data_IF_477339363280
#
_entry.id   IF_477339363280
#
_cell.length_a   1.000
_cell.length_b   1.000
_cell.length_c   1.000
_cell.angle_alpha   90.00
_cell.angle_beta   90.00
_cell.angle_gamma   90.00
#
_symmetry.space_group_name_H-M   'P 1'
#
loop_
_entity.id
_entity.type
_entity.pdbx_description
1 polymer ?
#
# COMPACT_ATOMS: atom_id res chain seq x y z
N UNK A 1 43.76 -33.87 27.98
CA UNK A 1 42.52 -33.64 28.12
C UNK A 1 41.63 -32.43 27.76
N UNK A 2 42.63 -31.27 27.43
CA UNK A 2 42.35 -29.84 27.59
C UNK A 2 41.63 -29.68 25.84
N UNK A 3 42.06 -30.04 24.99
CA UNK A 3 41.65 -29.87 23.17
C UNK A 3 40.16 -30.04 23.22
N UNK A 4 39.80 -30.83 23.87
CA UNK A 4 38.25 -31.14 23.74
C UNK A 4 37.69 -29.92 24.23
N UNK A 5 37.64 -29.77 25.62
CA UNK A 5 37.16 -28.59 25.93
C UNK A 5 36.78 -26.87 25.69
N UNK A 6 37.86 -26.54 24.54
CA UNK A 6 38.27 -25.64 24.10
C UNK A 6 37.52 -25.46 22.82
N UNK A 7 37.01 -26.70 21.89
CA UNK A 7 36.30 -27.01 20.71
C UNK A 7 34.56 -26.64 21.32
N UNK A 8 34.48 -27.39 22.39
CA UNK A 8 33.19 -27.01 22.71
C UNK A 8 32.77 -25.70 23.13
N UNK A 9 33.81 -24.67 24.18
CA UNK A 9 33.45 -23.69 24.31
C UNK A 9 33.30 -22.95 22.84
N UNK A 10 34.01 -22.73 21.86
CA UNK A 10 34.18 -21.91 20.66
C UNK A 10 32.98 -22.49 19.94
N UNK A 11 32.38 -23.44 19.73
CA UNK A 11 31.10 -24.00 19.51
C UNK A 11 29.94 -22.97 19.69
N UNK A 12 30.29 -23.62 21.25
CA UNK A 12 28.92 -22.97 22.13
C UNK A 12 28.84 -21.34 21.64
N UNK A 13 29.93 -20.56 21.96
CA UNK A 13 30.03 -19.15 21.63
C UNK A 13 29.64 -18.61 20.04
N UNK A 14 30.43 -19.75 19.11
CA UNK A 14 29.50 -19.28 17.61
C UNK A 14 28.23 -19.62 17.55
N UNK A 15 27.51 -20.26 18.06
CA UNK A 15 26.29 -21.15 18.21
C UNK A 15 25.51 -19.73 18.73
N UNK A 16 25.69 -19.46 19.63
CA UNK A 16 25.41 -18.09 20.80
C UNK A 16 25.12 -16.85 20.08
N UNK A 17 26.23 -16.52 19.51
CA UNK A 17 26.53 -15.48 18.05
C UNK A 17 26.10 -15.69 16.89
N UNK A 18 25.73 -16.93 16.19
CA UNK A 18 24.76 -17.14 15.30
C UNK A 18 23.03 -16.72 15.54
N UNK A 19 23.04 -17.41 16.93
CA UNK A 19 21.97 -17.50 17.47
C UNK A 19 21.18 -15.89 17.69
N UNK A 20 22.19 -15.19 17.62
CA UNK A 20 21.99 -13.25 18.04
C UNK A 20 21.73 -12.85 17.64
N UNK A 21 23.04 -12.77 15.96
CA UNK A 21 22.64 -12.44 14.70
C UNK A 21 21.41 -12.83 13.97
N UNK A 22 21.04 -14.25 14.41
CA UNK A 22 19.42 -14.40 13.40
C UNK A 22 18.47 -14.33 14.67
N UNK A 23 18.33 -13.51 15.89
CA UNK A 23 17.44 -12.78 16.81
C UNK A 23 17.32 -10.92 15.88
N UNK A 24 18.60 -10.67 15.78
CA UNK A 24 18.81 -8.85 15.41
C UNK A 24 17.82 -9.01 13.95
N UNK A 25 18.46 -10.91 13.11
CA UNK A 25 17.76 -10.25 11.85
C UNK A 25 16.20 -10.74 11.54
N UNK A 26 15.69 -11.27 12.48
CA UNK A 26 14.42 -11.42 12.37
C UNK A 26 13.41 -10.11 12.31
N UNK A 27 13.61 -10.00 11.27
CA UNK A 27 12.41 -8.88 10.99
C UNK A 27 12.64 -7.57 11.17
N UNK A 28 13.39 -6.50 10.55
CA UNK A 28 12.99 -4.89 11.06
C UNK A 28 11.30 -5.61 10.75
N UNK A 29 10.49 -4.62 11.31
CA UNK A 29 8.80 -4.13 11.03
C UNK A 29 8.73 -3.91 9.40
N UNK A 30 9.08 -4.58 8.95
CA UNK A 30 8.67 -4.13 7.24
C UNK A 30 7.59 -4.75 6.75
N UNK A 31 6.54 -3.84 6.02
CA UNK A 31 5.25 -4.05 5.56
C UNK A 31 4.44 -3.77 6.13
N UNK A 32 3.00 -4.49 6.49
CA UNK A 32 1.76 -3.92 7.26
C UNK A 32 1.77 -4.03 8.38
N UNK A 33 3.12 -4.53 9.17
CA UNK A 33 3.20 -4.19 11.02
C UNK A 33 4.23 -3.56 11.40
N UNK A 34 4.90 -2.21 10.94
CA UNK A 34 5.68 -1.10 11.34
C UNK A 34 4.80 -0.76 12.20
N UNK A 35 3.91 -0.47 12.77
CA UNK A 35 3.07 0.12 14.05
C UNK A 35 3.41 -0.99 15.01
N UNK A 36 3.55 -2.09 15.00
CA UNK A 36 3.91 -3.34 16.00
C UNK A 36 5.16 -4.20 16.01
N UNK A 37 5.71 -2.79 15.46
CA UNK A 37 7.53 -3.81 15.57
C UNK A 37 7.53 -5.11 14.91
N UNK A 38 8.89 -5.48 15.50
CA UNK A 38 9.14 -7.42 14.89
C UNK A 38 8.65 -8.08 15.81
N UNK A 39 7.64 -7.73 16.87
CA UNK A 39 7.12 -8.75 17.99
C UNK A 39 5.55 -7.96 18.13
N UNK A 40 5.18 -8.54 16.90
CA UNK A 40 3.48 -7.93 16.77
C UNK A 40 2.93 -9.38 17.48
N UNK A 41 2.24 -9.29 18.47
CA UNK A 41 1.36 -10.89 18.67
C UNK A 41 0.43 -11.39 17.33
N UNK A 42 -0.05 -12.50 18.13
CA UNK A 42 -1.23 -13.08 17.07
C UNK A 42 -2.30 -12.31 16.85
N UNK A 43 -2.82 -11.69 17.74
CA UNK A 43 -4.15 -10.67 17.65
C UNK A 43 -3.98 -9.04 16.79
N UNK A 44 -2.42 -9.02 17.23
CA UNK A 44 -2.12 -7.57 16.38
C UNK A 44 -2.60 -7.88 14.65
N UNK A 45 -1.53 -9.17 14.50
CA UNK A 45 -0.90 -9.49 13.15
C UNK A 45 -2.61 -9.97 12.82
N UNK A 46 -3.35 -10.56 13.48
CA UNK A 46 -5.15 -11.25 12.64
C UNK A 46 -5.66 -9.37 12.50
N UNK A 47 -5.74 -8.55 13.45
CA UNK A 47 -6.19 -7.41 13.26
C UNK A 47 -6.43 -6.52 12.37
N UNK A 48 -4.17 -6.69 11.59
CA UNK A 48 -3.97 -5.77 10.77
C UNK A 48 -3.95 -6.40 9.28
N UNK A 49 -4.09 -8.31 8.99
CA UNK A 49 -4.73 -8.88 8.06
C UNK A 49 -5.75 -8.49 7.51
N UNK A 50 -6.83 -8.47 8.61
CA UNK A 50 -8.41 -8.26 8.19
C UNK A 50 -8.20 -6.82 7.90
N UNK A 51 -7.50 -5.88 8.01
CA UNK A 51 -7.68 -4.49 7.61
C UNK A 51 -7.38 -5.04 5.90
N UNK A 52 -6.37 -5.20 5.50
CA UNK A 52 -5.79 -5.35 4.54
C UNK A 52 -6.35 -6.55 3.64
N UNK A 53 -7.24 -7.44 4.09
CA UNK A 53 -8.57 -8.25 3.41
C UNK A 53 -9.11 -7.63 3.14
N UNK A 54 -9.74 -6.62 4.16
CA UNK A 54 -11.45 -5.81 3.67
C UNK A 54 -10.80 -4.72 2.74
N UNK A 55 -9.52 -4.15 2.41
CA UNK A 55 -9.07 -3.07 1.47
C UNK A 55 -8.73 -3.85 0.34
N UNK A 56 -8.51 -5.02 -0.13
CA UNK A 56 -8.61 -5.84 -1.01
C UNK A 56 -10.29 -6.03 -1.47
N UNK A 57 -10.63 -6.61 -0.90
CA UNK A 57 -12.27 -6.61 -1.25
C UNK A 57 -13.07 -5.95 -1.55
N UNK A 58 -12.79 -4.53 -0.98
CA UNK A 58 -13.74 -3.48 -1.34
C UNK A 58 -12.77 -2.87 -2.75
N UNK A 59 -11.64 -2.98 -3.28
CA UNK A 59 -10.64 -2.53 -4.33
C UNK A 59 -11.81 -3.71 -5.37
N UNK A 60 -11.66 -4.90 -5.22
CA UNK A 60 -12.14 -5.96 -5.82
C UNK A 60 -13.78 -5.42 -6.47
N UNK A 61 -14.56 -4.99 -5.56
CA UNK A 61 -15.74 -4.26 -5.31
C UNK A 61 -15.95 -3.17 -6.23
N UNK A 62 -15.65 -2.58 -6.34
CA UNK A 62 -15.32 -1.19 -6.49
C UNK A 62 -15.11 -1.57 -8.82
N UNK A 63 -13.70 -2.25 -8.34
CA UNK A 63 -13.85 -2.94 -10.10
C UNK A 63 -15.23 -3.26 -10.69
N UNK A 64 -16.18 -3.91 -9.95
CA UNK A 64 -17.30 -4.53 -10.70
C UNK A 64 -17.61 -3.36 -10.77
N UNK A 65 -18.29 -2.60 -9.83
CA UNK A 65 -18.77 -1.52 -10.10
C UNK A 65 -19.30 -0.70 -11.48
N UNK A 66 -17.18 -0.31 -11.51
CA UNK A 66 -16.73 0.03 -12.70
C UNK A 66 -17.19 -0.94 -13.97
N UNK A 67 -17.11 -2.05 -13.77
CA UNK A 67 -17.53 -2.66 -14.97
C UNK A 67 -18.95 -2.67 -15.76
N UNK A 68 -19.69 -1.89 -15.00
CA UNK A 68 -21.08 -1.45 -14.54
C UNK A 68 -21.99 -2.73 -15.34
N UNK A 69 -21.85 -3.76 -14.72
CA UNK A 69 -22.93 -4.88 -14.75
C UNK A 69 -23.92 -5.02 -13.70
N UNK A 70 -24.76 -5.99 -13.81
CA UNK A 70 -25.92 -6.24 -12.45
C UNK A 70 -25.20 -6.30 -11.50
N UNK A 71 -26.10 -5.60 -10.39
CA UNK A 71 -25.44 -5.39 -9.31
C UNK A 71 -24.40 -4.42 -8.62
N UNK A 72 -23.66 -3.40 -9.88
CA UNK A 72 -23.03 -2.48 -9.78
C UNK A 72 -23.02 -1.68 -8.51
N UNK A 73 -24.42 -1.13 -8.05
CA UNK A 73 -24.78 -0.06 -7.11
C UNK A 73 -24.28 -1.05 -5.47
N UNK A 74 -24.48 -2.45 -5.49
CA UNK A 74 -24.79 -3.34 -4.18
C UNK A 74 -23.03 -3.60 -4.33
N UNK A 75 -22.34 -3.50 -5.06
CA UNK A 75 -20.00 -3.92 -4.90
C UNK A 75 -19.88 -2.55 -5.21
N UNK A 76 -20.72 -1.19 -5.32
CA UNK A 76 -20.12 -0.10 -4.81
C UNK A 76 -20.12 -0.03 -3.18
N UNK A 77 -21.47 0.17 -2.56
CA UNK A 77 -21.76 -0.37 -1.57
C UNK A 77 -21.32 -1.14 -0.66
N UNK A 78 -20.93 -2.39 -1.06
CA UNK A 78 -19.60 -3.23 -0.39
C UNK A 78 -18.47 -3.26 -0.53
N UNK A 79 -18.05 -2.15 -1.82
CA UNK A 79 -16.70 -1.50 -1.32
C UNK A 79 -16.26 -0.56 -0.34
N UNK A 80 -17.35 0.65 0.29
CA UNK A 80 -17.64 1.38 1.26
C UNK A 80 -17.67 0.63 2.50
N UNK A 81 -18.28 -0.11 2.74
CA UNK A 81 -18.22 -1.17 3.65
C UNK A 81 -17.31 -1.67 4.20
N UNK A 82 -16.62 -2.18 3.40
CA UNK A 82 -15.14 -2.74 3.66
C UNK A 82 -13.81 -1.75 3.77
N UNK A 83 -14.28 -0.86 3.11
CA UNK A 83 -13.22 0.24 3.14
C UNK A 83 -13.51 1.09 4.58
N UNK A 84 -14.17 1.44 5.23
CA UNK A 84 -14.72 1.74 6.16
C UNK A 84 -14.08 0.57 7.44
N UNK A 85 -14.62 -0.55 7.51
CA UNK A 85 -14.01 -1.79 7.94
C UNK A 85 -12.38 -1.73 8.13
N UNK A 86 -11.62 -1.55 7.00
CA UNK A 86 -10.22 -1.55 6.63
C UNK A 86 -9.53 -0.05 7.66
N UNK A 87 -10.44 0.93 7.45
CA UNK A 87 -9.77 2.10 7.72
C UNK A 87 -9.72 2.20 9.15
N UNK A 88 -10.65 1.64 9.94
CA UNK A 88 -11.02 1.58 11.26
C UNK A 88 -9.71 0.56 12.41
N UNK A 89 -9.47 -0.38 10.93
CA UNK A 89 -8.03 -1.59 11.40
C UNK A 89 -6.98 -0.89 11.13
N UNK A 90 -7.11 0.86 10.48
CA UNK A 90 -5.57 1.31 10.49
C UNK A 90 -5.13 1.28 9.01
N UNK A 91 -5.59 0.77 8.37
CA UNK A 91 -4.98 0.53 6.45
C UNK A 91 -5.03 1.79 5.83
N UNK A 92 -3.92 2.80 5.83
CA UNK A 92 -4.33 3.88 5.53
C UNK A 92 -4.78 4.06 4.12
N UNK A 93 -4.51 3.13 3.10
CA UNK A 93 -5.02 3.07 1.57
C UNK A 93 -6.59 2.92 1.42
N UNK A 94 -7.52 2.26 2.35
CA UNK A 94 -8.78 2.37 2.47
C UNK A 94 -9.40 3.59 2.44
N UNK A 95 -8.39 4.90 3.04
CA UNK A 95 -9.19 6.42 2.55
C UNK A 95 -8.72 6.92 1.50
N UNK A 96 -7.69 6.05 0.65
CA UNK A 96 -8.07 6.20 -0.97
C UNK A 96 -9.13 5.89 -1.72
N UNK A 97 -9.20 4.92 -1.43
CA UNK A 97 -10.49 4.09 -1.76
C UNK A 97 -11.79 4.73 -1.61
N UNK A 98 -11.89 5.14 0.00
CA UNK A 98 -13.14 6.06 -0.11
C UNK A 98 -12.92 7.26 -0.38
N UNK A 99 -12.08 8.00 -1.06
CA UNK A 99 -11.88 9.23 -1.93
C UNK A 99 -12.08 8.99 -3.33
N UNK A 100 -12.25 8.10 -3.70
CA UNK A 100 -12.88 7.12 -5.09
C UNK A 100 -14.04 7.10 -4.85
N UNK A 101 -14.48 6.98 -3.73
CA UNK A 101 -15.97 6.48 -3.92
C UNK A 101 -16.94 8.35 -3.81
N UNK A 102 -16.12 8.82 -2.93
CA UNK A 102 -16.60 10.33 -2.86
C UNK A 102 -16.43 11.12 -4.17
N UNK A 103 -15.73 11.28 -5.16
CA UNK A 103 -15.34 11.69 -6.23
C UNK A 103 -16.29 11.06 -6.95
N UNK A 104 -16.34 9.27 -7.49
CA UNK A 104 -17.59 9.24 -8.18
C UNK A 104 -18.92 9.52 -7.85
N UNK A 105 -19.14 9.55 -6.78
CA UNK A 105 -20.49 10.40 -6.17
C UNK A 105 -20.83 12.05 -6.39
N UNK A 106 -19.67 12.66 -7.35
CA UNK A 106 -19.64 13.91 -7.61
C UNK A 106 -19.21 14.59 -6.20
N UNK A 107 -18.61 14.55 -5.09
CA UNK A 107 -18.37 15.15 -4.15
C UNK A 107 -17.10 15.45 -4.19
N UNK A 108 -16.28 16.01 -4.77
CA UNK A 108 -14.93 16.81 -4.98
C UNK A 108 -14.26 16.67 -3.96
N UNK A 109 -14.99 17.56 -2.90
CA UNK A 109 -14.43 17.88 -2.10
C UNK A 109 -14.28 16.68 -0.35
N UNK A 110 -15.01 16.58 -0.25
CA UNK A 110 -15.21 15.03 0.94
C UNK A 110 -13.66 14.02 0.00
N UNK A 111 -13.45 13.86 -1.26
CA UNK A 111 -12.76 13.27 -2.14
C UNK A 111 -11.40 13.53 -1.80
N UNK A 112 -10.88 14.76 -1.78
CA UNK A 112 -9.52 15.25 -1.66
C UNK A 112 -9.63 15.70 -0.08
N UNK A 113 -10.42 15.79 0.80
CA UNK A 113 -10.34 15.51 2.19
C UNK A 113 -9.51 14.08 2.79
N UNK A 114 -10.28 13.34 1.87
CA UNK A 114 -9.82 12.14 2.18
C UNK A 114 -8.43 11.44 1.38
N UNK A 115 -8.08 12.40 0.17
CA UNK A 115 -6.88 11.82 0.02
C UNK A 115 -5.70 12.75 0.83
N UNK A 116 -6.37 13.75 1.20
CA UNK A 116 -4.94 14.54 1.80
C UNK A 116 -4.88 13.61 3.04
N UNK A 117 -5.53 13.17 3.87
CA UNK A 117 -5.60 12.06 5.10
C UNK A 117 -5.07 11.57 4.96
N UNK A 118 -4.86 10.04 3.51
CA UNK A 118 -4.36 9.32 3.27
C UNK A 118 -2.76 9.42 2.83
N UNK A 119 -2.56 10.77 2.35
CA UNK A 119 -1.06 10.72 2.01
C UNK A 119 -0.44 11.35 3.00
N UNK A 120 -0.92 12.22 4.35
CA UNK A 120 -0.24 12.40 5.39
C UNK A 120 0.13 10.91 5.99
N UNK A 121 -0.84 10.06 6.07
CA UNK A 121 -0.78 8.93 6.57
C UNK A 121 0.63 7.73 5.47
N UNK A 122 1.11 8.30 4.52
CA UNK A 122 2.03 7.69 3.89
C UNK A 122 1.27 6.98 2.54
N UNK A 123 0.23 6.97 2.34
CA UNK A 123 -0.24 6.69 0.86
C UNK A 123 -0.31 7.48 -0.17
N UNK A 124 1.14 7.34 -1.19
CA UNK A 124 1.70 7.63 -1.77
C UNK A 124 0.75 8.21 -3.39
N UNK A 125 -0.40 6.92 -3.57
CA UNK A 125 -1.87 6.61 -4.50
C UNK A 125 -2.38 8.00 -4.52
N UNK A 126 -2.78 8.16 -2.89
CA UNK A 126 -3.28 9.18 -2.77
C UNK A 126 -3.53 11.02 -3.01
N UNK A 127 -1.90 10.65 -3.03
CA UNK A 127 -0.97 12.49 -3.88
C UNK A 127 -1.26 12.26 -5.22
N UNK A 128 -1.32 11.09 -5.88
CA UNK A 128 -1.83 11.11 -7.32
C UNK A 128 -2.66 11.07 -7.85
N UNK A 129 -4.10 11.20 -7.07
CA UNK A 129 -5.13 11.49 -6.78
C UNK A 129 -5.34 12.77 -7.06
N UNK A 130 -4.94 13.36 -5.73
CA UNK A 130 -5.14 14.78 -5.50
C UNK A 130 -4.58 15.82 -6.93
N UNK A 131 -3.08 14.96 -7.21
CA UNK A 131 -2.79 15.70 -8.23
C UNK A 131 -3.78 15.75 -9.81
N UNK A 132 -3.82 14.55 -10.21
CA UNK A 132 -5.13 14.48 -11.63
C UNK A 132 -6.41 15.54 -11.00
N UNK A 133 -6.75 15.77 -10.31
CA UNK A 133 -8.02 16.69 -9.54
C UNK A 133 -7.66 17.56 -9.52
N UNK A 134 -6.73 17.99 -9.00
CA UNK A 134 -5.76 19.74 -8.86
C UNK A 134 -6.08 20.22 -10.04
N UNK A 135 -5.75 19.51 -11.59
CA UNK A 135 -5.21 20.14 -12.71
C UNK A 135 -6.59 20.50 -13.28
N UNK A 136 -6.82 21.63 -13.38
CA UNK A 136 -8.19 22.16 -14.03
C UNK A 136 -8.66 21.64 -15.96
N UNK A 137 -7.13 21.08 -16.27
CA UNK A 137 -7.57 20.56 -17.42
C UNK A 137 -7.67 18.92 -17.43
N UNK A 138 -7.63 18.61 -16.45
CA UNK A 138 -8.09 17.24 -15.97
C UNK A 138 -9.52 16.50 -16.58
N UNK A 139 -10.01 16.25 -17.81
CA UNK A 139 -11.13 15.95 -17.98
C UNK A 139 -11.26 14.40 -17.23
N UNK A 140 -12.74 14.06 -16.90
CA UNK A 140 -13.41 12.85 -16.15
C UNK A 140 -12.46 11.79 -17.05
N UNK A 141 -12.34 11.32 -17.98
CA UNK A 141 -11.40 10.79 -18.81
C UNK A 141 -10.56 9.72 -18.08
N UNK A 142 -9.57 11.23 -17.53
CA UNK A 142 -8.44 11.39 -16.81
C UNK A 142 -8.24 10.50 -15.51
N UNK A 143 -9.11 11.02 -15.15
CA UNK A 143 -9.22 10.71 -13.12
C UNK A 143 -9.74 8.52 -13.43
N UNK A 144 -10.61 8.77 -14.56
CA UNK A 144 -11.35 7.21 -14.25
C UNK A 144 -10.11 6.01 -15.14
N UNK A 145 -9.27 6.71 -15.89
CA UNK A 145 -8.11 6.28 -16.20
C UNK A 145 -7.30 5.53 -14.99
N UNK A 146 -6.91 7.11 -13.90
CA UNK A 146 -6.16 6.48 -13.15
C UNK A 146 -6.38 5.41 -12.08
N UNK A 147 -8.03 5.84 -11.69
CA UNK A 147 -8.90 4.78 -10.85
C UNK A 147 -8.56 3.38 -11.70
N UNK A 148 -8.44 3.44 -12.44
CA UNK A 148 -8.74 1.65 -13.30
C UNK A 148 -7.29 1.06 -12.73
N UNK A 149 -6.41 2.26 -12.91
CA UNK A 149 -4.69 2.33 -12.91
C UNK A 149 -4.69 1.52 -11.58
N UNK A 150 -5.51 2.04 -10.35
CA UNK A 150 -4.85 2.09 -9.12
C UNK A 150 -6.00 0.50 -8.61
N UNK A 151 -6.93 0.28 -8.94
CA UNK A 151 -8.02 -0.82 -8.92
C UNK A 151 -6.82 -2.04 -9.61
N UNK A 152 -6.30 -1.87 -10.52
CA UNK A 152 -5.58 -3.13 -11.38
C UNK A 152 -4.26 -3.48 -10.65
N UNK A 153 -3.45 -2.07 -10.14
CA UNK A 153 -2.27 -2.56 -9.08
C UNK A 153 -2.56 -3.36 -7.76
N UNK A 154 -4.09 -2.91 -7.37
CA UNK A 154 -4.06 -3.32 -6.35
C UNK A 154 -3.99 -4.67 -6.19
N UNK A 155 -5.02 -5.89 -7.59
CA UNK A 155 -4.82 -7.25 -7.45
C UNK A 155 -3.20 -7.47 -7.53
N UNK A 156 -1.75 -6.79 -8.46
CA UNK A 156 -0.75 -7.38 -8.27
C UNK A 156 -0.01 -7.56 -7.11
N UNK A 157 -0.39 -6.70 -6.26
CA UNK A 157 0.09 -6.16 -4.75
C UNK A 157 -0.19 -7.26 -3.55
N UNK A 158 -1.34 -7.89 -3.92
CA UNK A 158 -1.49 -8.90 -3.25
C UNK A 158 -0.35 -10.09 -2.81
N UNK A 159 0.43 -9.58 -4.09
CA UNK A 159 1.43 -10.88 -3.42
C UNK A 159 2.97 -10.28 -3.34
N UNK A 160 2.53 -8.86 -2.95
CA UNK A 160 4.03 -8.12 -2.70
C UNK A 160 4.32 -6.78 -2.09
N UNK A 161 5.69 -5.77 -2.02
CA UNK A 161 5.59 -4.80 -1.85
C UNK A 161 4.56 -4.01 -2.75
N UNK A 162 3.89 -3.33 -1.82
CA UNK A 162 3.20 -1.91 -2.30
C UNK A 162 3.58 -0.72 -3.36
N UNK A 163 4.00 -1.68 -4.62
CA UNK A 163 5.08 -0.63 -5.40
C UNK A 163 4.63 0.35 -6.55
N UNK A 164 4.38 1.56 -5.15
CA UNK A 164 3.84 3.01 -6.66
C UNK A 164 4.40 2.91 -8.03
N UNK A 165 5.68 1.92 -8.28
CA UNK A 165 6.09 2.22 -9.80
C UNK A 165 5.09 0.67 -10.87
N UNK A 166 4.12 0.19 -9.84
CA UNK A 166 3.24 -0.39 -10.97
C UNK A 166 1.91 -0.10 -10.93
N UNK A 167 1.52 1.28 -9.72
CA UNK A 167 0.66 2.26 -10.32
C UNK A 167 0.72 2.83 -11.42
N UNK A 168 1.89 3.59 -11.60
CA UNK A 168 2.65 4.74 -12.69
C UNK A 168 2.91 3.61 -13.48
N UNK A 169 3.28 2.68 -13.81
CA UNK A 169 3.84 1.78 -15.18
C UNK A 169 2.27 1.65 -15.52
N UNK A 170 0.86 1.14 -14.65
CA UNK A 170 -0.26 0.51 -15.56
C UNK A 170 -0.48 2.41 -15.46
N UNK A 171 -0.62 3.14 -15.12
CA UNK A 171 -1.17 4.83 -15.81
C UNK A 171 -0.43 4.87 -17.05
N UNK A 172 0.71 4.53 -17.02
CA UNK A 172 1.41 4.72 -18.46
C UNK A 172 0.56 4.20 -19.71
N UNK A 173 0.35 2.89 -19.41
CA UNK A 173 -0.35 1.98 -20.11
C UNK A 173 -2.20 2.52 -20.41
N UNK A 174 -2.58 3.05 -19.48
CA UNK A 174 -4.05 3.43 -19.75
C UNK A 174 -4.07 4.79 -20.34
N UNK A 175 -2.96 5.62 -20.61
CA UNK A 175 -2.90 6.85 -21.19
C UNK A 175 -2.13 8.02 -20.23
N UNK A 176 -1.03 8.63 -21.10
CA UNK A 176 -0.95 10.07 -21.08
C UNK A 176 1.02 10.06 -20.64
N UNK A 177 1.79 10.34 -21.69
CA UNK A 177 3.28 10.01 -21.79
C UNK A 177 3.70 11.26 -21.00
N UNK A 178 3.45 12.19 -21.08
CA UNK A 178 4.05 13.22 -19.32
C UNK A 178 3.55 12.80 -18.16
N UNK A 179 2.22 12.95 -18.19
CA UNK A 179 1.79 12.63 -17.01
C UNK A 179 2.32 11.31 -16.38
N UNK A 180 2.24 10.40 -16.95
CA UNK A 180 2.75 9.19 -16.91
C UNK A 180 4.27 8.77 -16.41
N UNK A 181 5.13 9.57 -17.05
CA UNK A 181 6.57 9.79 -17.16
C UNK A 181 6.93 10.68 -15.48
N UNK A 182 6.57 11.97 -14.98
CA UNK A 182 6.02 12.13 -13.91
C UNK A 182 6.01 11.18 -13.27
N UNK A 183 4.39 10.65 -12.91
CA UNK A 183 4.55 9.82 -12.20
C UNK A 183 5.44 8.61 -11.84
N UNK A 184 6.13 7.87 -12.68
CA UNK A 184 7.02 7.00 -13.08
C UNK A 184 8.21 7.47 -12.43
N UNK A 185 8.43 8.81 -12.84
CA UNK A 185 9.70 9.53 -12.17
C UNK A 185 9.19 9.77 -10.71
N UNK A 186 8.28 10.04 -10.02
CA UNK A 186 8.17 10.00 -9.10
C UNK A 186 8.05 8.80 -7.88
N UNK A 187 7.54 8.08 -8.53
CA UNK A 187 7.45 6.50 -8.05
C UNK A 187 8.98 6.19 -8.13
N UNK A 188 9.57 6.25 -8.69
CA UNK A 188 11.29 6.15 -8.80
C UNK A 188 12.05 6.97 -7.96
N UNK A 189 12.02 8.05 -7.46
CA UNK A 189 12.12 8.95 -6.53
C UNK A 189 12.22 8.58 -4.87
N UNK A 190 10.59 8.07 -4.44
CA UNK A 190 10.08 7.73 -3.38
C UNK A 190 11.22 6.25 -3.20
N UNK A 191 11.38 5.47 -4.52
CA UNK A 191 12.47 4.26 -4.45
C UNK A 191 13.52 4.31 -3.79
N UNK A 192 14.25 5.31 -4.61
CA UNK A 192 15.56 5.75 -4.53
C UNK A 192 15.82 6.20 -3.13
N UNK A 193 14.86 7.23 -2.22
CA UNK A 193 15.06 7.58 -1.04
C UNK A 193 14.58 6.54 -0.13
N UNK A 194 14.48 5.92 -0.15
CA UNK A 194 13.94 4.16 0.16
C UNK A 194 15.49 3.73 0.69
N UNK A 195 15.98 3.33 -0.73
CA UNK A 195 17.18 2.21 -0.61
C UNK A 195 18.27 2.81 0.10
N UNK A 196 18.24 4.60 -0.23
CA UNK A 196 19.46 5.53 0.70
C UNK A 196 19.19 5.66 2.09
N UNK A 197 17.94 5.82 2.38
CA UNK A 197 18.18 5.85 3.97
C UNK A 197 18.10 4.40 4.58
N UNK A 198 18.23 3.43 3.66
CA UNK A 198 18.62 1.98 4.59
C UNK A 198 20.15 1.69 4.74
N UNK A 199 21.00 2.45 4.33
CA UNK A 199 22.57 2.44 4.51
C UNK A 199 23.32 3.51 5.01
N UNK A 200 22.76 4.15 5.72
CA UNK A 200 23.38 5.32 6.96
C UNK A 200 23.51 4.29 8.40
N UNK A 201 24.66 4.20 8.76
CA UNK A 201 25.47 3.71 9.39
C UNK A 201 24.82 3.81 11.25
#
# INVERSE_FOLDING_TARGET
MESVAFGAVVAVVLIALVGITSLFNKKKGTGYYTQYGPNSTHAQRKQVNRGVDQFFFGAGQMRKYNDGGLGRYEARDQAVEAWEESRSLGEARAITGLGIVAMDSGDNASARNQWREAAMRGDHAAELFIRVTDDSSTSRFSYKAAERAYLRSVDVQRYGENDVLQFAVIARSVSMNAYAEELVETAEKIRSSRVRGSGGW
#
